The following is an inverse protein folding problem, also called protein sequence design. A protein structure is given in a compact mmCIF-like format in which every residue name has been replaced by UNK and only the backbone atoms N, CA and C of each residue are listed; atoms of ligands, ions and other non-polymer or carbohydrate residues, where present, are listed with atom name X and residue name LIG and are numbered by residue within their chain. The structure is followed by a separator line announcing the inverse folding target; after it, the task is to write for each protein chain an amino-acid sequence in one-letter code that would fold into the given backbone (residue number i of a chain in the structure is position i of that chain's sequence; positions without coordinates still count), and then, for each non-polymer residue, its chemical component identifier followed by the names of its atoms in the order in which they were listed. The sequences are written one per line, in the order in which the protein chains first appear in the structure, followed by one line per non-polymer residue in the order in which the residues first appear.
data_IF_215373894192
#
_entry.id   IF_215373894192
#
_cell.length_a   1.000
_cell.length_b   1.000
_cell.length_c   1.000
_cell.angle_alpha   90.00
_cell.angle_beta   90.00
_cell.angle_gamma   90.00
#
_symmetry.space_group_name_H-M   'P 1'
#
loop_
_entity.id
_entity.type
_entity.pdbx_description
1 polymer ?
#
# COMPACT_ATOMS: atom_id res chain seq x y z
N UNK A 1 10.85 21.54 3.56
CA UNK A 1 9.93 20.38 2.78
C UNK A 1 10.22 19.46 4.39
N UNK A 2 9.23 18.80 4.38
CA UNK A 2 9.88 17.90 5.46
C UNK A 2 9.59 16.45 5.54
N UNK A 3 8.46 15.69 4.43
CA UNK A 3 8.82 14.54 3.57
C UNK A 3 8.02 14.97 2.33
N UNK A 4 7.92 13.66 1.76
CA UNK A 4 7.11 13.10 0.26
C UNK A 4 6.02 12.09 0.72
N UNK A 5 4.52 12.07 0.32
CA UNK A 5 4.06 10.89 0.32
C UNK A 5 3.40 10.67 -0.26
N UNK A 6 3.52 9.13 -0.79
CA UNK A 6 3.27 8.24 -1.78
C UNK A 6 1.64 7.65 -1.90
N UNK A 7 0.99 8.42 -2.76
CA UNK A 7 -0.50 7.09 -2.69
C UNK A 7 -0.04 6.46 -4.05
N UNK A 8 0.19 5.21 -3.80
CA UNK A 8 0.07 4.41 -4.98
C UNK A 8 -1.15 4.25 -5.84
N UNK A 9 -2.44 4.31 -5.80
CA UNK A 9 -3.39 4.21 -6.48
C UNK A 9 -3.51 5.72 -7.12
N UNK A 10 -3.45 6.90 -7.23
CA UNK A 10 -3.35 7.95 -7.45
C UNK A 10 -2.05 8.25 -8.57
N UNK A 11 -0.92 7.63 -8.18
CA UNK A 11 0.43 7.46 -8.79
C UNK A 11 0.33 6.80 -10.26
N UNK A 12 -0.54 5.56 -9.70
CA UNK A 12 -0.75 4.48 -11.14
C UNK A 12 -1.95 5.09 -11.90
N UNK A 13 -2.62 5.65 -11.60
CA UNK A 13 -3.48 6.25 -12.45
C UNK A 13 -2.63 7.72 -13.46
N UNK A 14 -1.92 8.32 -12.57
CA UNK A 14 -1.19 9.69 -13.25
C UNK A 14 -0.02 8.97 -14.24
N UNK A 15 0.29 7.50 -14.16
CA UNK A 15 1.23 6.84 -15.23
C UNK A 15 0.26 6.13 -16.10
N UNK A 16 -1.02 6.53 -16.00
CA UNK A 16 -1.77 5.65 -17.32
C UNK A 16 -2.10 4.41 -16.99
N UNK A 17 -1.55 3.72 -15.38
CA UNK A 17 -2.20 2.35 -14.87
C UNK A 17 -3.27 1.98 -14.52
N UNK A 18 -3.71 0.78 -14.31
CA UNK A 18 -4.92 0.71 -13.37
C UNK A 18 -4.78 0.55 -12.29
N UNK A 19 -5.22 1.15 -11.46
CA UNK A 19 -5.00 1.15 -10.07
C UNK A 19 -5.62 0.03 -9.48
N UNK A 20 -4.47 -1.10 -9.00
CA UNK A 20 -4.59 -2.08 -7.94
C UNK A 20 -3.64 -3.14 -8.25
N UNK A 21 -3.11 -4.15 -7.33
CA UNK A 21 -2.88 -5.48 -7.52
C UNK A 21 -2.61 -6.24 -8.76
N UNK A 22 -2.06 -5.96 -10.18
CA UNK A 22 -1.42 -6.47 -10.80
C UNK A 22 0.05 -6.91 -10.38
N UNK A 23 0.82 -7.37 -11.12
CA UNK A 23 2.13 -7.31 -10.49
C UNK A 23 2.99 -6.12 -10.69
N UNK A 24 3.70 -5.76 -10.00
CA UNK A 24 3.93 -4.17 -10.13
C UNK A 24 4.80 -3.87 -11.19
N UNK A 25 3.97 -3.04 -12.14
CA UNK A 25 4.72 -2.51 -13.26
C UNK A 25 6.42 -2.14 -13.05
N UNK A 26 6.73 -2.41 -13.85
CA UNK A 26 8.51 -2.41 -13.53
C UNK A 26 8.95 -0.95 -13.74
N UNK A 27 8.48 -0.11 -14.32
CA UNK A 27 8.13 1.47 -14.27
C UNK A 27 7.33 1.62 -12.92
N UNK A 28 6.61 1.43 -12.37
CA UNK A 28 5.49 1.49 -11.19
C UNK A 28 6.82 1.67 -9.72
N UNK A 29 7.35 0.27 -9.93
CA UNK A 29 8.36 -0.11 -8.97
C UNK A 29 9.50 1.08 -8.83
N UNK A 30 10.30 1.58 -10.00
CA UNK A 30 11.31 1.98 -10.68
C UNK A 30 11.21 3.59 -9.83
N UNK A 31 9.65 4.36 -9.85
CA UNK A 31 8.98 5.65 -9.81
C UNK A 31 9.30 5.19 -8.15
N UNK A 32 8.68 4.71 -7.15
CA UNK A 32 8.35 4.54 -5.97
C UNK A 32 10.11 4.87 -5.36
N UNK A 33 10.77 3.36 -5.67
CA UNK A 33 12.36 3.55 -5.95
C UNK A 33 12.85 4.82 -5.92
N UNK A 34 12.61 5.52 -7.28
CA UNK A 34 13.24 7.10 -7.23
C UNK A 34 13.00 8.41 -5.97
N UNK A 35 11.37 8.15 -5.79
CA UNK A 35 10.81 9.04 -4.72
C UNK A 35 11.84 8.76 -3.23
N UNK A 36 11.84 7.48 -3.06
CA UNK A 36 12.35 6.94 -2.16
C UNK A 36 13.84 7.52 -1.66
N UNK A 37 14.65 7.35 -2.72
CA UNK A 37 15.88 7.21 -3.27
C UNK A 37 16.26 9.42 -3.01
N UNK A 38 15.28 10.04 -3.68
CA UNK A 38 15.19 11.27 -3.27
C UNK A 38 14.98 12.37 -2.28
N UNK A 39 14.21 11.31 -1.32
CA UNK A 39 13.93 11.94 -0.03
C UNK A 39 15.55 11.44 1.28
N UNK A 40 15.94 10.67 0.92
CA UNK A 40 17.16 10.04 1.34
C UNK A 40 18.12 11.20 0.91
N UNK A 41 18.14 11.13 -0.21
CA UNK A 41 19.47 12.52 -0.84
C UNK A 41 18.89 13.60 0.02
N UNK A 42 17.85 13.93 -0.13
CA UNK A 42 17.51 15.17 0.43
C UNK A 42 17.20 15.02 1.84
N UNK A 43 17.83 14.57 3.04
CA UNK A 43 17.51 14.28 4.28
C UNK A 43 15.87 14.34 5.00
N UNK A 44 14.74 14.03 4.17
CA UNK A 44 13.46 13.89 4.32
C UNK A 44 12.13 12.94 4.14
N UNK A 45 11.69 12.41 5.18
CA UNK A 45 11.13 11.28 5.49
C UNK A 45 10.34 11.08 3.81
N UNK A 46 10.06 9.80 3.57
CA UNK A 46 9.58 9.11 2.98
C UNK A 46 8.11 8.36 3.46
N UNK A 47 7.19 8.79 3.35
CA UNK A 47 5.86 8.06 3.32
C UNK A 47 5.05 7.56 2.44
N UNK A 48 4.71 6.27 2.41
CA UNK A 48 3.35 5.60 1.73
C UNK A 48 1.98 4.85 2.26
N UNK A 49 1.37 5.15 1.38
CA UNK A 49 -0.15 3.73 1.39
C UNK A 49 0.16 2.64 0.93
N UNK A 50 -0.22 2.08 1.92
CA UNK A 50 0.12 0.46 1.75
C UNK A 50 -1.33 -0.18 1.37
N UNK A 51 -1.76 -1.42 0.82
CA UNK A 51 -2.91 -1.79 1.08
C UNK A 51 -3.47 -2.89 2.28
N UNK A 52 -2.10 -3.64 2.71
CA UNK A 52 -2.27 -4.30 3.94
C UNK A 52 -0.80 -4.21 4.70
N UNK A 53 -0.98 -4.82 5.81
CA UNK A 53 0.41 -5.34 6.68
C UNK A 53 1.66 -5.63 6.00
N UNK A 54 1.02 -7.19 5.27
CA UNK A 54 2.29 -7.27 4.21
C UNK A 54 3.23 -6.52 3.10
N UNK A 55 2.53 -5.78 2.73
CA UNK A 55 2.71 -4.64 1.95
C UNK A 55 3.66 -3.35 2.28
N UNK A 56 3.09 -3.01 3.85
CA UNK A 56 3.89 -2.12 4.66
C UNK A 56 5.26 -2.90 5.12
N UNK A 57 5.08 -3.83 5.32
CA UNK A 57 6.44 -4.67 6.07
C UNK A 57 7.50 -4.53 4.98
N UNK A 58 7.04 -5.02 3.75
CA UNK A 58 8.20 -5.01 2.36
C UNK A 58 8.67 -3.18 2.27
N UNK A 59 7.82 -2.78 2.40
CA UNK A 59 7.84 -0.90 2.13
C UNK A 59 9.06 -0.18 3.71
N UNK A 60 9.07 -0.64 4.47
CA UNK A 60 9.34 -0.58 5.75
C UNK A 60 10.93 -1.53 5.64
N UNK A 61 11.18 -2.24 5.02
CA UNK A 61 12.64 -2.95 4.44
C UNK A 61 13.18 -2.48 3.25
N UNK A 62 12.17 -1.90 2.55
CA UNK A 62 12.95 -0.53 1.23
C UNK A 62 13.51 0.62 1.97
N UNK A 63 13.00 0.75 3.79
CA UNK A 63 13.18 2.29 4.09
C UNK A 63 12.38 3.62 4.29
N UNK A 64 11.14 3.49 4.31
CA UNK A 64 10.60 4.32 4.32
C UNK A 64 9.77 4.42 5.44
N UNK A 65 9.92 5.74 5.90
CA UNK A 65 9.48 6.19 7.79
C UNK A 65 8.78 6.31 8.45
N UNK A 66 7.42 6.41 7.23
CA UNK A 66 6.15 6.74 7.39
C UNK A 66 5.32 5.73 6.47
N UNK A 67 3.92 4.57 7.43
CA UNK A 67 3.51 3.93 6.33
C UNK A 67 2.14 3.65 7.06
N UNK A 68 1.01 4.39 6.40
CA UNK A 68 -0.66 4.14 6.16
C UNK A 68 -0.72 2.55 5.96
N UNK A 69 -1.21 2.06 6.96
CA UNK A 69 -1.48 0.81 6.56
C UNK A 69 -3.25 0.18 6.57
N UNK A 70 -3.78 -0.04 5.40
CA UNK A 70 -5.04 -0.07 5.17
C UNK A 70 -5.30 0.96 5.24
N UNK A 71 -6.96 0.57 5.28
CA UNK A 71 -8.21 1.79 5.36
C UNK A 71 -9.03 1.43 6.48
N UNK A 72 -9.59 2.07 7.12
CA UNK A 72 -10.85 1.27 8.01
C UNK A 72 -12.03 0.76 7.15
N UNK A 73 -12.37 1.24 6.02
CA UNK A 73 -13.33 0.90 5.07
C UNK A 73 -12.96 -1.11 4.39
N UNK A 74 -11.32 -0.86 3.81
CA UNK A 74 -10.95 -2.05 3.64
C UNK A 74 -10.55 -3.27 5.05
N UNK A 75 -10.25 -2.33 6.14
CA UNK A 75 -10.22 -3.15 7.56
C UNK A 75 -11.85 -3.82 7.79
N UNK A 76 -12.56 -3.12 7.99
CA UNK A 76 -14.33 -3.27 8.29
C UNK A 76 -14.35 -4.40 7.10
N UNK A 77 -14.38 -4.31 5.73
CA UNK A 77 -15.11 -4.85 4.23
C UNK A 77 -14.21 -6.44 4.92
N UNK A 78 -12.98 -6.67 5.11
CA UNK A 78 -12.45 -7.79 5.68
C UNK A 78 -13.02 -8.70 6.60
N UNK A 79 -12.65 -8.04 7.63
CA UNK A 79 -13.64 -7.91 8.91
C UNK A 79 -15.53 -8.94 9.10
N UNK A 80 -15.86 -8.05 8.44
CA UNK A 80 -17.27 -8.48 7.87
C UNK A 80 -17.26 -9.59 7.24
N UNK A 81 -16.59 -9.94 6.12
CA UNK A 81 -16.26 -10.70 5.07
C UNK A 81 -16.02 -12.33 5.69
N UNK A 82 -15.31 -11.95 6.45
CA UNK A 82 -14.33 -13.37 7.98
C UNK A 82 -15.72 -13.68 8.66
N UNK A 83 -16.02 -13.10 9.28
CA UNK A 83 -17.14 -13.40 9.83
C UNK A 83 -18.37 -13.98 9.32
N UNK A 84 -18.82 -13.34 8.18
CA UNK A 84 -19.95 -14.59 7.38
C UNK A 84 -19.23 -15.64 6.52
N UNK A 85 -18.18 -15.80 6.31
CA UNK A 85 -17.92 -16.74 5.71
C UNK A 85 -17.99 -17.91 6.89
N UNK A 86 -17.46 -17.43 8.32
CA UNK A 86 -17.63 -18.73 9.54
C UNK A 86 -18.68 -19.09 10.05
N UNK A 87 -19.98 -18.10 9.45
CA UNK A 87 -21.17 -18.33 9.88
C UNK A 87 -21.80 -19.39 9.10
N UNK A 88 -21.19 -19.14 7.65
CA UNK A 88 -21.76 -19.97 6.52
C UNK A 88 -20.99 -21.67 6.20
N UNK A 89 -20.28 -21.50 7.10
CA UNK A 89 -19.72 -23.04 6.96
C UNK A 89 -20.14 -23.67 8.34
N UNK A 90 -20.76 -22.87 9.33
CA UNK A 90 -21.42 -24.12 10.32
C UNK A 90 -22.46 -24.11 10.23
N UNK A 91 -23.36 -23.91 9.12
CA UNK A 91 -24.43 -23.95 8.56
C UNK A 91 -24.42 -24.75 7.70
N UNK A 92 -23.12 -26.21 7.34
CA UNK A 92 -23.14 -27.19 6.85
C UNK A 92 -22.96 -28.36 7.67
N UNK A 93 -24.32 -28.58 8.57
CA UNK A 93 -24.82 -30.17 9.11
C UNK A 93 -25.99 -29.74 9.04
#
# INVERSE_FOLDING_TARGET
MHGLYVGPSDLALSMGLLPGHAPPDPEFVRVIDGVLAACKDSGIAAGIHCASGEIAAVYAEQGFDMLTVASDGSLLTAGVRANLMAAKHRAGT
#
